data_IF_589469990590
#
_entry.id   IF_589469990590
#
_cell.length_a   1.000
_cell.length_b   1.000
_cell.length_c   1.000
_cell.angle_alpha   90.00
_cell.angle_beta   90.00
_cell.angle_gamma   90.00
#
_symmetry.space_group_name_H-M   'P 1'
#
loop_
_entity.id
_entity.type
_entity.pdbx_description
1 polymer ?
#
# COMPACT_ATOMS: atom_id res chain seq x y z
N UNK A 1 -1.72 -21.63 52.95
CA UNK A 1 -2.95 -22.35 52.43
C UNK A 1 -4.23 -22.28 53.37
N UNK A 2 -3.81 -21.87 54.16
CA UNK A 2 -5.16 -21.36 55.60
C UNK A 2 -6.04 -20.42 55.04
N UNK A 3 -5.30 -19.23 54.59
CA UNK A 3 -5.60 -17.90 54.27
C UNK A 3 -6.66 -17.64 52.96
N UNK A 4 -6.51 -18.52 52.33
CA UNK A 4 -7.35 -18.83 51.10
C UNK A 4 -8.37 -19.47 50.73
N UNK A 5 -8.72 -20.20 51.92
CA UNK A 5 -9.93 -20.68 52.38
C UNK A 5 -10.96 -20.13 53.01
N UNK A 6 -10.67 -19.17 54.01
CA UNK A 6 -11.43 -18.28 54.60
C UNK A 6 -12.14 -16.94 53.61
N UNK A 7 -11.38 -16.86 52.63
CA UNK A 7 -11.60 -15.72 52.23
C UNK A 7 -12.81 -15.90 51.17
N UNK A 8 -12.69 -17.02 50.38
CA UNK A 8 -13.55 -17.67 49.55
C UNK A 8 -14.83 -17.96 50.24
N UNK A 9 -15.10 -18.15 51.15
CA UNK A 9 -16.36 -18.82 51.99
C UNK A 9 -16.72 -17.08 51.83
N UNK A 10 -16.45 -16.44 52.60
CA UNK A 10 -16.92 -14.44 53.08
C UNK A 10 -17.21 -13.58 51.36
N UNK A 11 -16.55 -14.13 50.62
CA UNK A 11 -16.58 -13.53 49.43
C UNK A 11 -18.09 -13.82 48.85
N UNK A 12 -18.59 -15.62 48.61
CA UNK A 12 -19.26 -16.53 48.72
C UNK A 12 -20.52 -15.40 48.71
N UNK A 13 -21.04 -15.14 50.27
CA UNK A 13 -22.01 -14.86 50.97
C UNK A 13 -22.46 -12.96 50.54
N UNK A 14 -21.25 -12.72 50.23
CA UNK A 14 -20.88 -11.00 50.29
C UNK A 14 -22.10 -10.38 48.76
N UNK A 15 -21.72 -11.24 47.65
CA UNK A 15 -22.25 -10.97 46.60
C UNK A 15 -22.95 -12.27 45.69
N UNK A 16 -23.59 -11.95 45.36
CA UNK A 16 -24.87 -13.03 44.52
C UNK A 16 -23.90 -12.94 43.24
N UNK A 17 -23.56 -14.07 42.96
CA UNK A 17 -23.22 -14.83 41.27
C UNK A 17 -23.46 -13.53 40.27
N UNK A 18 -24.74 -13.40 40.35
CA UNK A 18 -25.17 -12.23 39.00
C UNK A 18 -24.57 -10.53 39.33
N UNK A 19 -24.36 -10.57 40.58
CA UNK A 19 -23.40 -9.16 40.90
C UNK A 19 -22.22 -9.42 40.32
N UNK A 20 -21.59 -10.57 40.83
CA UNK A 20 -20.01 -10.87 40.12
C UNK A 20 -19.77 -10.86 38.22
N UNK A 21 -20.96 -11.32 38.20
CA UNK A 21 -20.88 -11.76 36.39
C UNK A 21 -21.43 -10.51 35.74
N UNK A 22 -22.44 -9.71 36.80
CA UNK A 22 -22.13 -8.31 36.23
C UNK A 22 -20.90 -7.26 36.16
N UNK A 23 -20.29 -7.57 37.39
CA UNK A 23 -19.05 -6.83 37.58
C UNK A 23 -17.97 -7.20 36.04
N UNK A 24 -17.96 -8.46 36.32
CA UNK A 24 -16.71 -8.99 35.36
C UNK A 24 -17.62 -8.44 34.01
N UNK A 25 -18.64 -8.28 33.52
CA UNK A 25 -18.86 -8.10 32.13
C UNK A 25 -18.76 -6.26 32.02
N UNK A 26 -18.89 -5.31 33.26
CA UNK A 26 -18.93 -3.96 33.03
C UNK A 26 -17.42 -3.62 33.21
N UNK A 27 -16.38 -4.97 33.52
CA UNK A 27 -14.97 -4.60 33.41
C UNK A 27 -15.01 -4.88 32.29
N UNK A 28 -15.03 -5.75 31.01
CA UNK A 28 -14.74 -6.23 30.11
C UNK A 28 -15.35 -5.03 29.20
N UNK A 29 -16.59 -4.58 29.14
CA UNK A 29 -16.98 -3.58 28.20
C UNK A 29 -16.09 -2.11 28.80
N UNK A 30 -16.16 -2.05 29.78
CA UNK A 30 -14.77 -1.05 30.25
C UNK A 30 -13.79 -0.76 29.42
N UNK A 31 -12.97 -1.75 29.54
CA UNK A 31 -11.64 -2.47 29.05
C UNK A 31 -11.26 -2.19 27.55
N UNK A 32 -12.78 -2.91 26.72
CA UNK A 32 -13.06 -3.14 25.27
C UNK A 32 -13.55 -2.00 24.83
N UNK A 33 -14.46 -1.34 25.39
CA UNK A 33 -14.96 0.14 24.70
C UNK A 33 -14.31 1.10 25.44
N UNK A 34 -14.22 1.90 26.34
CA UNK A 34 -13.82 2.82 27.13
C UNK A 34 -12.56 3.11 27.46
N UNK A 35 -12.06 2.00 27.91
CA UNK A 35 -10.01 2.46 27.97
C UNK A 35 -9.64 2.85 26.39
N UNK A 36 -10.13 2.25 24.98
CA UNK A 36 -9.07 2.64 24.17
C UNK A 36 -9.64 4.19 23.61
N UNK A 37 -10.72 4.12 24.26
CA UNK A 37 -11.12 5.57 23.85
C UNK A 37 -10.57 6.89 24.61
N UNK A 38 -10.30 6.52 25.73
CA UNK A 38 -9.76 7.52 26.87
C UNK A 38 -8.64 7.56 26.66
N UNK A 39 -7.84 6.80 26.18
CA UNK A 39 -6.57 6.64 25.84
C UNK A 39 -5.88 7.25 24.88
N UNK A 40 -7.10 6.83 23.66
CA UNK A 40 -6.81 8.04 22.41
C UNK A 40 -7.32 9.35 22.34
N UNK A 41 -7.94 9.62 23.30
CA UNK A 41 -7.98 11.23 23.77
C UNK A 41 -7.41 11.77 24.68
N UNK A 42 -6.60 11.32 25.29
CA UNK A 42 -5.65 11.20 26.33
C UNK A 42 -4.37 12.07 25.19
N UNK A 43 -4.11 10.81 24.72
CA UNK A 43 -2.80 11.03 23.63
C UNK A 43 -3.02 12.19 22.63
N UNK A 44 -4.43 12.16 21.98
CA UNK A 44 -4.62 13.23 21.20
C UNK A 44 -4.48 14.68 21.71
N UNK A 45 -5.05 14.79 22.96
CA UNK A 45 -5.01 16.07 24.02
C UNK A 45 -2.54 15.95 23.87
N UNK A 46 -2.63 14.82 24.24
CA UNK A 46 -0.60 15.84 24.78
C UNK A 46 -0.08 15.47 23.33
N UNK A 47 -0.43 14.84 22.66
CA UNK A 47 0.21 14.88 21.21
C UNK A 47 0.29 15.97 20.54
N UNK A 48 -0.93 16.93 20.34
CA UNK A 48 -1.07 18.60 19.78
C UNK A 48 -0.33 19.31 20.68
N UNK A 49 -0.76 19.45 22.13
CA UNK A 49 0.34 19.97 23.58
C UNK A 49 1.69 20.20 23.10
N UNK A 50 2.17 18.95 22.83
CA UNK A 50 3.83 18.74 22.26
C UNK A 50 3.95 18.70 20.98
N UNK A 51 3.01 18.60 19.57
CA UNK A 51 3.30 19.19 18.63
C UNK A 51 2.65 19.29 17.84
N UNK A 52 2.30 21.01 17.56
CA UNK A 52 1.35 21.84 17.19
C UNK A 52 0.78 20.92 15.42
N UNK A 53 1.60 20.47 15.12
CA UNK A 53 1.22 19.96 13.56
C UNK A 53 0.00 19.45 13.41
N UNK A 54 -0.14 18.29 14.71
CA UNK A 54 -1.05 17.57 14.52
C UNK A 54 -2.43 18.25 15.04
N UNK A 55 -3.01 19.84 15.33
CA UNK A 55 -3.86 20.57 15.14
C UNK A 55 -4.04 21.29 13.82
N UNK A 56 -2.87 21.61 12.90
CA UNK A 56 -2.86 21.53 11.52
C UNK A 56 -3.24 20.16 10.48
N UNK A 57 -2.91 19.31 10.54
CA UNK A 57 -3.59 17.85 10.01
C UNK A 57 -4.57 17.56 10.46
N UNK A 58 -4.96 17.57 11.69
CA UNK A 58 -6.83 17.27 11.70
C UNK A 58 -7.57 18.61 11.16
N UNK A 59 -7.08 19.48 10.96
CA UNK A 59 -7.75 20.32 10.04
C UNK A 59 -8.22 20.25 8.43
N UNK A 60 -6.78 19.72 8.09
CA UNK A 60 -6.30 19.94 6.73
C UNK A 60 -7.04 18.23 6.31
N UNK A 61 -7.13 17.18 7.08
CA UNK A 61 -7.67 16.15 6.77
C UNK A 61 -8.27 15.39 7.85
N UNK A 62 -9.26 15.76 8.05
CA UNK A 62 -9.95 15.11 9.23
C UNK A 62 -10.31 13.81 9.73
N UNK A 63 -10.38 13.09 8.55
CA UNK A 63 -10.43 11.55 8.81
C UNK A 63 -9.42 10.76 8.64
N UNK A 64 -8.59 11.22 8.52
CA UNK A 64 -7.51 10.40 8.18
C UNK A 64 -6.62 10.90 9.57
N UNK A 65 -6.46 11.92 10.29
CA UNK A 65 -6.47 12.18 11.34
C UNK A 65 -7.01 11.23 12.19
N UNK A 66 -8.29 11.42 12.51
CA UNK A 66 -9.18 10.58 13.23
C UNK A 66 -8.61 9.05 13.00
N UNK A 67 -8.30 8.56 12.04
CA UNK A 67 -8.07 6.96 11.62
C UNK A 67 -6.74 6.75 12.44
N UNK A 68 -5.71 7.64 12.44
CA UNK A 68 -4.56 7.48 12.80
C UNK A 68 -4.78 7.62 14.76
N UNK A 69 -5.79 8.36 15.13
CA UNK A 69 -6.18 8.71 16.20
C UNK A 69 -6.22 7.75 17.06
N UNK A 70 -7.24 7.40 16.20
CA UNK A 70 -8.16 5.92 16.61
C UNK A 70 -7.30 4.37 16.90
N UNK A 71 -6.13 4.29 15.45
CA UNK A 71 -5.03 3.58 15.81
C UNK A 71 -4.11 3.94 16.28
N UNK A 72 -3.76 4.98 16.92
CA UNK A 72 -2.97 4.81 18.23
C UNK A 72 -3.02 4.88 19.37
N UNK A 73 -4.94 4.93 19.88
CA UNK A 73 -5.74 5.20 20.93
C UNK A 73 -5.72 3.50 21.37
N UNK A 74 -5.76 2.53 20.37
CA UNK A 74 -5.69 0.82 19.89
C UNK A 74 -4.19 0.46 20.39
N UNK A 75 -3.74 0.52 19.91
CA UNK A 75 -2.50 0.63 20.05
C UNK A 75 -1.61 1.02 21.60
N UNK A 76 -1.85 2.16 22.16
CA UNK A 76 -1.81 2.02 23.52
C UNK A 76 -2.81 1.71 24.13
N UNK A 77 -3.74 1.57 24.41
CA UNK A 77 -4.57 0.53 25.33
C UNK A 77 -4.22 -1.53 25.57
N UNK A 78 -3.04 -1.40 23.96
CA UNK A 78 -3.05 -2.83 23.97
C UNK A 78 -1.35 -2.60 24.49
N UNK A 79 -1.36 -1.66 25.11
CA UNK A 79 0.71 -1.41 25.30
C UNK A 79 1.44 -1.93 24.07
N UNK A 80 1.11 -1.91 23.42
CA UNK A 80 2.09 -1.47 22.30
C UNK A 80 2.98 -1.29 22.60
N UNK A 81 4.60 -1.94 21.90
CA UNK A 81 5.96 -1.32 22.23
C UNK A 81 6.36 0.12 21.92
N UNK A 82 6.65 1.30 22.66
CA UNK A 82 6.94 2.90 22.17
C UNK A 82 7.36 3.09 20.79
N UNK A 83 8.25 2.18 20.37
CA UNK A 83 8.74 2.10 19.03
C UNK A 83 7.92 1.66 17.83
N UNK A 84 6.79 0.93 17.64
CA UNK A 84 6.07 0.92 17.05
C UNK A 84 5.01 2.17 16.67
N UNK A 85 4.58 2.73 18.23
CA UNK A 85 3.66 4.02 17.78
C UNK A 85 4.51 5.21 17.60
N UNK A 86 6.23 5.41 17.51
CA UNK A 86 6.92 5.80 17.34
C UNK A 86 6.83 5.71 15.45
N UNK A 87 6.63 4.89 15.38
CA UNK A 87 6.59 4.40 13.60
C UNK A 87 5.85 4.96 12.72
N UNK A 88 4.28 4.65 13.69
CA UNK A 88 3.24 5.16 13.55
C UNK A 88 3.14 6.39 12.89
N UNK A 89 3.11 7.07 13.93
CA UNK A 89 3.69 8.68 14.23
C UNK A 89 4.03 8.97 13.14
N UNK A 90 5.37 8.72 12.93
CA UNK A 90 6.75 8.74 11.44
C UNK A 90 5.29 8.84 10.25
N UNK A 91 4.95 7.77 10.32
CA UNK A 91 4.37 7.40 8.42
C UNK A 91 3.15 8.37 8.62
N UNK A 92 2.16 8.19 9.70
CA UNK A 92 1.51 9.32 8.99
C UNK A 92 2.10 10.53 8.74
N UNK A 93 2.69 11.30 9.27
CA UNK A 93 3.43 12.69 8.88
C UNK A 93 4.01 13.17 8.15
N UNK A 94 4.82 11.67 7.56
CA UNK A 94 5.66 11.82 6.23
C UNK A 94 4.46 11.76 5.06
N UNK A 95 3.59 10.65 5.63
CA UNK A 95 2.48 10.64 4.40
C UNK A 95 1.52 12.12 4.86
N UNK A 96 1.70 12.81 5.33
CA UNK A 96 0.67 14.20 4.98
C UNK A 96 1.66 14.70 4.16
N UNK A 97 3.12 15.00 4.95
CA UNK A 97 3.93 15.70 4.02
C UNK A 97 4.47 15.76 2.85
N UNK A 98 4.16 14.13 2.02
CA UNK A 98 4.68 13.81 1.11
C UNK A 98 3.35 14.05 0.00
N UNK A 99 2.07 14.29 0.60
CA UNK A 99 1.01 15.09 -0.41
C UNK A 99 0.99 16.70 -0.61
N UNK A 100 1.83 17.01 0.67
CA UNK A 100 1.76 18.90 0.74
C UNK A 100 3.09 19.59 -0.01
N UNK A 101 4.20 18.41 0.09
CA UNK A 101 5.76 18.77 -0.38
C UNK A 101 5.53 19.59 -1.75
N UNK A 102 4.97 18.29 -2.90
CA UNK A 102 5.01 19.21 -4.40
C UNK A 102 4.85 20.78 -4.48
N UNK A 103 3.85 20.88 -3.50
CA UNK A 103 2.95 22.92 -3.58
C UNK A 103 4.18 23.10 -2.48
N UNK A 104 4.55 22.99 -1.66
CA UNK A 104 5.51 23.52 -0.64
C UNK A 104 6.55 24.61 -0.96
N UNK A 105 6.83 25.61 -0.40
CA UNK A 105 8.09 26.63 -1.05
C UNK A 105 9.34 25.50 -0.55
N UNK A 106 10.46 25.88 -1.54
CA UNK A 106 11.84 25.34 -1.40
C UNK A 106 12.71 25.74 -0.50
N UNK A 107 11.90 26.95 0.21
CA UNK A 107 13.00 27.39 1.30
C UNK A 107 12.60 26.42 2.58
N UNK A 108 11.59 25.77 2.84
CA UNK A 108 11.08 25.03 4.19
C UNK A 108 11.74 23.67 4.13
N UNK A 109 11.48 23.23 2.68
CA UNK A 109 12.35 22.14 2.15
C UNK A 109 13.73 22.03 2.33
N UNK A 110 14.68 22.95 1.76
CA UNK A 110 15.76 23.47 2.15
C UNK A 110 16.12 23.42 3.76
N UNK A 111 15.23 24.30 4.68
CA UNK A 111 15.55 24.00 6.23
C UNK A 111 15.77 22.96 6.57
N UNK A 112 14.20 22.15 6.41
CA UNK A 112 14.58 20.39 6.79
C UNK A 112 15.66 19.55 6.56
N UNK A 113 15.93 20.03 5.48
CA UNK A 113 17.32 18.95 4.13
C UNK A 113 18.53 19.63 5.17
N UNK A 114 18.48 20.94 6.00
CA UNK A 114 19.81 20.98 6.46
C UNK A 114 19.63 20.76 7.69
N UNK A 115 18.64 20.99 8.68
CA UNK A 115 18.67 20.52 10.26
C UNK A 115 18.61 18.90 10.13
N UNK A 116 18.37 18.33 9.18
CA UNK A 116 18.42 16.69 8.82
C UNK A 116 19.75 16.52 8.71
N UNK A 117 20.58 17.12 7.78
CA UNK A 117 22.20 17.16 7.50
C UNK A 117 23.26 17.06 8.88
N UNK A 118 22.58 18.33 9.91
CA UNK A 118 23.11 18.80 11.09
C UNK A 118 22.65 17.89 12.20
N UNK A 119 21.85 17.66 12.15
CA UNK A 119 21.36 15.94 13.05
C UNK A 119 22.94 14.70 12.52
N UNK A 120 22.51 14.60 11.43
CA UNK A 120 23.51 13.44 11.18
C UNK A 120 24.73 13.62 11.56
N UNK A 121 25.36 15.13 11.06
CA UNK A 121 26.79 15.68 11.46
C UNK A 121 26.85 15.33 13.00
N UNK A 122 26.02 15.35 14.03
CA UNK A 122 26.07 14.96 15.11
C UNK A 122 26.00 13.64 15.78
N UNK A 123 25.35 12.82 14.89
CA UNK A 123 24.74 11.44 15.52
C UNK A 123 26.01 10.64 15.72
N UNK A 124 26.61 10.00 16.59
CA UNK A 124 28.38 9.04 16.72
C UNK A 124 27.90 7.71 15.92
N UNK A 125 26.49 7.43 16.22
CA UNK A 125 26.48 5.82 15.69
C UNK A 125 25.85 6.04 14.80
N UNK A 126 26.31 5.36 13.50
CA UNK A 126 26.23 5.48 11.99
C UNK A 126 24.53 4.56 11.70
N UNK A 127 24.10 3.35 12.67
CA UNK A 127 23.08 2.91 12.81
C UNK A 127 21.93 3.93 12.87
N UNK A 128 21.84 4.96 13.58
CA UNK A 128 20.91 5.84 14.03
C UNK A 128 20.41 6.62 12.48
N UNK A 129 21.73 7.16 11.45
CA UNK A 129 21.37 7.24 10.59
C UNK A 129 20.62 6.83 9.81
N UNK A 130 21.16 5.48 9.21
CA UNK A 130 20.38 4.68 8.90
C UNK A 130 18.72 4.52 9.21
N UNK A 131 18.49 4.43 10.17
CA UNK A 131 17.33 4.29 11.03
C UNK A 131 16.39 5.33 10.74
N UNK A 132 16.92 6.47 10.58
CA UNK A 132 16.26 7.62 10.57
C UNK A 132 15.84 7.93 9.21
N UNK A 133 16.50 7.72 8.34
CA UNK A 133 16.38 7.39 6.83
C UNK A 133 15.02 6.17 6.73
N UNK A 134 15.55 5.17 7.04
CA UNK A 134 14.91 4.09 6.61
C UNK A 134 14.33 3.24 7.70
N UNK A 135 13.40 3.57 8.69
CA UNK A 135 13.02 3.32 9.72
C UNK A 135 12.45 2.12 9.83
N UNK A 136 11.97 1.06 8.92
CA UNK A 136 12.26 -0.21 9.00
C UNK A 136 13.30 -0.81 8.77
N UNK A 137 14.65 -0.65 8.52
CA UNK A 137 15.59 -1.63 8.28
C UNK A 137 16.14 -1.40 9.67
N UNK A 138 16.06 -1.07 10.20
CA UNK A 138 16.95 -1.19 12.07
C UNK A 138 15.82 -0.60 13.14
N UNK A 139 16.35 -1.16 14.07
CA UNK A 139 15.83 -1.10 15.77
C UNK A 139 16.57 -0.15 16.56
N UNK A 140 16.29 0.75 16.41
CA UNK A 140 17.43 2.03 17.82
C UNK A 140 16.36 1.45 18.71
N UNK A 141 17.28 1.88 20.04
CA UNK A 141 16.99 1.88 21.29
C UNK A 141 16.64 3.42 21.63
N UNK A 142 15.99 3.05 22.43
CA UNK A 142 15.08 5.03 23.37
C UNK A 142 15.93 5.58 23.64
N UNK A 143 17.20 4.85 24.46
CA UNK A 143 18.04 5.75 25.06
C UNK A 143 19.32 6.18 23.89
N UNK A 144 19.38 5.68 22.97
CA UNK A 144 20.00 6.62 21.93
C UNK A 144 19.16 7.60 21.60
N UNK A 145 18.26 7.35 20.85
CA UNK A 145 17.34 8.42 20.60
C UNK A 145 17.29 9.79 21.96
N UNK A 146 17.13 9.74 22.85
CA UNK A 146 17.03 10.79 23.41
C UNK A 146 18.31 11.92 23.86
N UNK A 147 19.12 11.64 23.48
CA UNK A 147 20.43 12.33 23.50
C UNK A 147 20.65 12.98 22.60
N UNK A 148 19.67 13.04 21.25
CA UNK A 148 19.43 14.02 19.76
C UNK A 148 17.77 14.56 20.02
N UNK A 149 17.27 14.55 21.19
CA UNK A 149 15.57 14.43 21.29
C UNK A 149 15.58 16.15 20.27
N UNK A 150 16.82 17.37 20.68
CA UNK A 150 16.34 18.22 20.45
C UNK A 150 16.71 18.56 18.99
N UNK A 151 17.22 17.96 18.35
CA UNK A 151 17.71 18.18 16.78
C UNK A 151 16.63 17.50 15.97
N UNK A 152 15.88 16.33 16.90
CA UNK A 152 15.12 15.73 15.98
C UNK A 152 13.50 16.06 16.18
N UNK A 153 13.35 16.96 17.19
CA UNK A 153 12.45 18.59 17.60
C UNK A 153 12.43 19.22 16.33
N UNK A 154 13.75 20.05 15.68
CA UNK A 154 14.23 20.45 14.89
C UNK A 154 13.63 20.18 13.60
N UNK A 155 13.91 19.11 13.46
CA UNK A 155 13.18 18.08 11.86
C UNK A 155 12.00 18.26 11.87
N UNK A 156 11.45 17.83 13.25
CA UNK A 156 9.79 17.99 13.06
C UNK A 156 9.08 19.22 12.76
N UNK A 157 9.67 20.41 13.48
CA UNK A 157 9.49 22.02 13.37
C UNK A 157 9.78 21.87 11.52
N UNK A 158 10.36 21.69 11.16
CA UNK A 158 10.64 21.80 9.93
C UNK A 158 9.93 21.35 8.65
N UNK A 159 9.10 20.12 9.21
CA UNK A 159 8.47 19.08 8.71
C UNK A 159 6.65 19.64 8.84
N UNK A 160 6.94 20.44 10.08
CA UNK A 160 5.13 20.89 10.41
C UNK A 160 5.57 22.42 9.49
N UNK A 161 6.57 23.06 9.05
CA UNK A 161 6.54 24.25 8.26
C UNK A 161 6.41 23.86 7.01
N UNK A 162 6.55 23.07 5.80
CA UNK A 162 6.36 22.53 5.25
C UNK A 162 4.95 22.13 4.79
N UNK A 163 4.40 21.45 5.72
CA UNK A 163 2.97 21.15 5.94
C UNK A 163 2.02 22.05 5.91
N UNK A 164 2.17 23.27 7.01
CA UNK A 164 1.68 24.56 7.15
C UNK A 164 1.60 25.23 5.58
N UNK A 165 3.35 25.54 5.22
CA UNK A 165 3.01 26.44 3.79
C UNK A 165 2.44 25.83 2.68
N UNK A 166 2.61 24.54 2.60
CA UNK A 166 1.47 23.99 1.62
C UNK A 166 0.04 23.66 1.70
N UNK A 167 -0.07 24.23 2.53
CA UNK A 167 -1.62 24.31 3.29
C UNK A 167 -2.14 25.80 2.71
N UNK A 168 -1.44 26.29 3.60
CA UNK A 168 -1.85 27.81 3.58
C UNK A 168 -1.04 28.75 2.39
N UNK A 169 -0.66 28.52 1.81
CA UNK A 169 0.41 28.76 0.59
C UNK A 169 0.74 28.05 -0.23
N UNK A 170 0.01 27.50 -1.14
CA UNK A 170 0.74 27.02 -2.28
C UNK A 170 1.25 27.20 -3.11
N UNK A 171 3.06 26.94 -3.74
CA UNK A 171 3.20 27.33 -4.99
C UNK A 171 2.43 26.44 -5.96
N UNK A 172 2.65 26.73 -7.41
CA UNK A 172 2.47 26.77 -8.31
C UNK A 172 3.44 25.04 -8.56
N UNK A 173 2.46 24.01 -9.33
CA UNK A 173 2.76 22.36 -9.18
C UNK A 173 4.24 22.55 -9.92
N UNK A 174 5.23 21.98 -9.23
CA UNK A 174 6.52 21.02 -9.74
C UNK A 174 6.25 21.23 -11.41
N UNK A 175 7.07 22.07 -12.25
CA UNK A 175 6.71 22.32 -13.74
C UNK A 175 7.57 20.54 -14.42
N UNK A 176 7.19 20.58 -15.21
CA UNK A 176 7.90 19.20 -16.19
C UNK A 176 9.56 19.92 -16.59
N UNK A 177 9.89 21.05 -16.85
CA UNK A 177 11.75 21.15 -16.99
C UNK A 177 12.05 21.51 -15.71
N UNK A 178 11.25 21.75 -14.38
CA UNK A 178 11.95 21.47 -12.99
C UNK A 178 12.21 19.71 -13.22
N UNK A 179 11.02 19.18 -13.39
CA UNK A 179 11.45 17.58 -13.01
C UNK A 179 12.53 16.68 -13.96
N UNK A 180 12.63 17.74 -15.15
CA UNK A 180 13.74 16.79 -15.94
C UNK A 180 15.19 17.19 -15.36
N UNK A 181 15.26 18.87 -14.56
CA UNK A 181 16.11 19.34 -14.14
C UNK A 181 16.72 18.62 -13.01
N UNK A 182 16.01 18.36 -11.93
CA UNK A 182 15.87 17.60 -10.90
C UNK A 182 16.52 16.39 -10.98
N UNK A 183 15.49 15.47 -12.02
CA UNK A 183 16.28 14.20 -12.19
C UNK A 183 17.58 13.96 -12.13
N UNK A 184 17.83 14.90 -13.74
CA UNK A 184 19.88 15.10 -13.94
C UNK A 184 20.29 15.35 -12.93
N UNK A 185 20.16 16.05 -12.43
CA UNK A 185 21.36 16.66 -11.15
C UNK A 185 21.03 15.49 -9.93
N UNK A 186 19.96 14.97 -9.39
CA UNK A 186 20.27 13.70 -8.85
C UNK A 186 20.89 12.61 -9.38
N UNK A 187 20.58 12.50 -10.76
CA UNK A 187 21.76 11.20 -11.39
C UNK A 187 23.66 11.51 -11.18
N UNK A 188 23.80 13.10 -11.70
CA UNK A 188 25.37 13.75 -11.89
C UNK A 188 25.19 12.98 -10.01
N UNK A 189 24.61 13.63 -8.69
CA UNK A 189 24.95 13.13 -7.03
C UNK A 189 25.17 11.90 -6.95
N UNK A 190 24.13 10.75 -7.45
CA UNK A 190 24.57 9.88 -7.25
C UNK A 190 25.61 9.13 -8.28
N UNK A 191 25.95 9.47 -8.98
CA UNK A 191 27.18 8.53 -10.10
C UNK A 191 28.58 9.70 -9.56
N UNK A 192 28.30 10.65 -8.28
CA UNK A 192 29.33 11.34 -8.09
C UNK A 192 30.06 10.36 -6.61
N UNK A 193 28.50 10.06 -6.01
CA UNK A 193 28.61 9.35 -4.73
C UNK A 193 29.24 7.42 -5.10
N UNK A 194 28.71 6.82 -6.45
CA UNK A 194 28.98 5.60 -6.89
C UNK A 194 30.97 5.47 -6.93
N UNK A 195 31.42 6.85 -7.60
CA UNK A 195 32.97 6.85 -7.75
C UNK A 195 33.33 7.27 -6.35
N UNK A 196 32.87 7.96 -5.84
CA UNK A 196 33.75 7.94 -4.24
C UNK A 196 33.60 6.72 -3.34
N UNK A 197 32.21 6.30 -2.86
CA UNK A 197 32.12 4.85 -2.01
C UNK A 197 31.74 3.30 -2.58
N UNK A 198 31.84 3.24 -4.21
CA UNK A 198 31.49 2.23 -4.93
C UNK A 198 29.68 2.22 -5.14
N UNK A 199 30.08 1.53 -6.74
CA UNK A 199 28.40 1.21 -7.00
C UNK A 199 27.73 0.39 -6.35
N UNK A 200 28.11 -0.99 -6.15
CA UNK A 200 27.72 -1.62 -4.48
C UNK A 200 27.65 -1.10 -3.60
N UNK A 201 27.62 -0.22 -3.08
CA UNK A 201 27.50 0.50 -1.46
C UNK A 201 26.18 1.13 -1.58
N UNK A 202 26.58 1.67 -2.79
CA UNK A 202 25.77 2.93 -3.07
C UNK A 202 23.90 2.14 -3.85
N UNK A 203 24.14 1.15 -4.12
CA UNK A 203 23.33 0.21 -4.80
C UNK A 203 22.41 -0.06 -3.51
N UNK A 204 23.38 -1.13 -2.53
CA UNK A 204 22.83 -1.50 -1.43
C UNK A 204 21.82 -0.44 -0.55
N UNK A 205 22.42 0.97 -0.08
CA UNK A 205 22.09 1.57 0.84
C UNK A 205 21.09 2.02 -0.01
N UNK A 206 20.46 1.99 -1.09
CA UNK A 206 19.42 2.71 -1.83
C UNK A 206 18.00 1.65 -1.98
N UNK A 207 18.53 0.64 -2.17
CA UNK A 207 17.47 -0.77 -2.68
C UNK A 207 17.41 -2.06 -1.40
N UNK A 208 18.73 -2.59 -1.08
CA UNK A 208 18.67 -3.46 0.05
C UNK A 208 19.36 -3.05 1.08
N UNK A 209 18.60 -2.02 2.37
CA UNK A 209 18.88 -1.75 3.76
C UNK A 209 19.40 -2.46 4.74
N UNK A 210 18.51 -3.61 4.45
CA UNK A 210 19.09 -4.83 5.20
C UNK A 210 19.73 -6.16 4.98
N UNK A 211 20.08 -5.66 3.76
CA UNK A 211 21.50 -6.25 3.65
C UNK A 211 22.96 -6.66 4.40
N UNK A 212 23.28 -7.25 4.77
CA UNK A 212 24.34 -7.74 5.98
C UNK A 212 25.95 -7.59 5.33
N UNK A 213 25.97 -6.74 3.97
CA UNK A 213 26.61 -6.46 3.47
C UNK A 213 27.03 -4.84 3.09
N UNK A 214 26.12 -4.50 3.88
CA UNK A 214 25.84 -2.94 4.07
C UNK A 214 26.80 -2.47 4.98
N UNK A 215 27.81 -1.83 5.03
CA UNK A 215 28.82 -0.96 6.37
C UNK A 215 27.92 0.18 6.58
N UNK A 216 27.41 0.15 7.79
CA UNK A 216 26.67 0.78 8.44
C UNK A 216 27.60 2.56 8.44
N UNK A 217 28.81 2.32 8.68
CA UNK A 217 29.95 3.60 8.49
C UNK A 217 29.84 4.08 7.27
N UNK A 218 29.88 3.53 6.27
CA UNK A 218 30.06 3.67 4.51
C UNK A 218 28.87 4.43 4.38
N UNK A 219 27.71 3.39 4.56
CA UNK A 219 26.16 4.25 4.45
C UNK A 219 25.82 5.36 4.87
N UNK A 220 25.95 5.60 6.87
CA UNK A 220 26.11 7.62 6.74
C UNK A 220 26.91 8.03 6.06
N UNK A 221 28.05 7.91 5.72
CA UNK A 221 29.11 8.49 4.91
C UNK A 221 28.35 9.11 3.28
N UNK A 222 27.41 7.87 3.00
CA UNK A 222 27.02 8.35 1.85
C UNK A 222 25.41 9.10 1.64
N UNK A 223 25.01 8.73 2.77
CA UNK A 223 23.68 10.12 3.41
C UNK A 223 24.22 11.22 3.62
N UNK A 224 25.46 11.29 4.29
CA UNK A 224 26.24 12.87 5.19
C UNK A 224 26.33 13.42 3.86
N UNK A 225 26.80 13.16 2.69
CA UNK A 225 27.32 13.37 1.45
C UNK A 225 26.43 13.91 0.47
N UNK A 226 25.32 12.70 0.84
CA UNK A 226 23.88 13.40 -0.29
C UNK A 226 23.31 14.18 -0.12
N UNK A 227 22.86 15.12 1.36
CA UNK A 227 22.75 15.44 1.89
C UNK A 227 23.46 16.65 1.30
N UNK A 228 24.68 16.92 1.65
CA UNK A 228 25.47 17.71 1.24
C UNK A 228 25.84 18.58 -0.04
N UNK A 229 25.65 17.24 -0.84
CA UNK A 229 25.63 17.86 -2.54
C UNK A 229 24.17 18.70 -3.05
N UNK A 230 23.16 17.58 -2.28
CA UNK A 230 22.03 18.56 -2.65
C UNK A 230 21.91 20.18 -2.13
N UNK A 231 22.08 20.30 -0.65
CA UNK A 231 22.62 21.57 -0.74
C UNK A 231 22.84 22.66 -0.61
N UNK A 232 24.09 21.73 -1.14
CA UNK A 232 25.28 23.13 -2.12
C UNK A 232 24.68 23.58 -3.47
N UNK A 233 23.39 22.79 -4.04
CA UNK A 233 22.84 23.44 -5.35
C UNK A 233 22.01 24.99 -5.22
N UNK A 234 22.03 25.04 -3.32
CA UNK A 234 21.14 25.97 -3.18
C UNK A 234 19.78 26.16 -2.98
N UNK A 235 18.83 26.71 -2.51
CA UNK A 235 17.43 26.69 -2.10
C UNK A 235 16.86 25.91 -2.96
N UNK A 236 16.66 26.77 -4.04
CA UNK A 236 15.18 26.13 -5.48
C UNK A 236 15.73 24.56 -6.04
N UNK A 237 16.56 24.32 -6.04
CA UNK A 237 17.46 23.13 -6.88
C UNK A 237 17.61 22.31 -5.67
N UNK A 238 17.69 22.31 -4.15
CA UNK A 238 17.23 21.40 -3.20
C UNK A 238 15.96 20.86 -3.34
N UNK A 239 14.87 22.12 -3.31
CA UNK A 239 13.31 22.04 -3.61
C UNK A 239 13.49 21.18 -4.12
N UNK A 240 13.67 21.18 -5.57
CA UNK A 240 13.48 20.85 -6.52
C UNK A 240 13.60 19.01 -6.81
N UNK A 241 14.87 18.94 -6.13
CA UNK A 241 15.41 17.14 -6.34
C UNK A 241 14.69 17.03 -5.31
N UNK A 242 14.13 17.68 -4.11
CA UNK A 242 13.24 16.93 -3.26
C UNK A 242 12.06 16.46 -3.57
N UNK A 243 11.53 17.73 -4.28
CA UNK A 243 9.77 17.40 -4.82
C UNK A 243 10.01 16.33 -5.81
N UNK A 244 10.95 16.16 -6.31
CA UNK A 244 11.25 14.95 -7.39
C UNK A 244 11.52 13.71 -6.64
N UNK A 245 11.99 13.45 -5.42
CA UNK A 245 12.03 12.46 -5.18
C UNK A 245 11.04 11.68 -4.78
N UNK A 246 10.61 12.71 -3.94
CA UNK A 246 8.90 12.40 -3.45
C UNK A 246 8.04 11.94 -4.27
N UNK A 247 8.41 12.61 -5.28
CA UNK A 247 7.17 12.84 -6.58
C UNK A 247 7.42 11.59 -7.37
N UNK A 248 8.40 11.12 -7.23
CA UNK A 248 8.51 9.76 -8.10
C UNK A 248 7.55 8.60 -8.14
N UNK A 249 6.83 8.76 -7.39
CA UNK A 249 5.49 7.32 -7.79
C UNK A 249 4.41 8.69 -8.47
N UNK A 250 3.93 9.98 -7.82
CA UNK A 250 2.56 10.44 -8.50
C UNK A 250 3.51 11.01 -9.94
N UNK A 251 3.87 11.69 -9.81
CA UNK A 251 4.19 12.02 -11.39
C UNK A 251 4.19 10.89 -12.26
N UNK A 252 4.88 9.43 -11.75
CA UNK A 252 4.87 8.76 -12.82
C UNK A 252 3.30 8.19 -13.33
N UNK A 253 2.20 8.14 -12.18
CA UNK A 253 0.94 7.62 -12.53
C UNK A 253 0.34 9.18 -13.20
N UNK A 254 0.58 10.79 -12.81
CA UNK A 254 0.29 11.78 -13.33
C UNK A 254 0.98 11.87 -15.20
N UNK A 255 1.74 12.00 -15.29
CA UNK A 255 2.60 11.72 -16.75
C UNK A 255 1.94 10.35 -17.18
N UNK A 256 1.95 9.23 -16.78
CA UNK A 256 1.23 8.15 -17.52
C UNK A 256 -0.17 7.91 -17.92
N UNK A 257 -0.68 9.15 -16.92
CA UNK A 257 -1.94 9.53 -17.33
C UNK A 257 -2.50 10.52 -18.02
N UNK A 258 -1.61 11.63 -18.18
CA UNK A 258 -1.97 12.81 -18.76
C UNK A 258 -0.95 12.63 -20.31
N UNK A 259 -0.26 12.00 -20.39
CA UNK A 259 1.00 11.75 -21.83
C UNK A 259 -0.29 11.15 -23.12
N UNK A 260 -1.04 9.77 -22.51
CA UNK A 260 -1.20 9.23 -23.62
C UNK A 260 -2.53 8.08 -23.67
N UNK A 261 -3.27 8.07 -25.10
CA UNK A 261 -4.35 6.85 -25.15
C UNK A 261 -3.76 6.57 -26.66
N UNK A 262 -2.76 5.67 -26.30
CA UNK A 262 -3.42 3.86 -25.95
C UNK A 262 -2.08 3.79 -26.04
N UNK A 263 -2.04 2.54 -24.68
CA UNK A 263 -0.45 1.88 -24.75
C UNK A 263 -0.39 0.96 -25.50
N UNK A 264 -0.41 1.06 -27.01
CA UNK A 264 -0.12 0.04 -27.84
C UNK A 264 1.39 -0.06 -27.53
N UNK A 265 2.29 1.19 -27.68
CA UNK A 265 4.02 1.41 -27.66
C UNK A 265 4.76 0.36 -26.35
N UNK A 266 3.29 0.60 -25.25
CA UNK A 266 4.01 -0.06 -23.79
C UNK A 266 3.92 -1.52 -23.89
N UNK A 267 2.89 -2.17 -24.35
CA UNK A 267 2.48 -3.44 -24.56
C UNK A 267 3.39 -3.45 -25.68
N UNK A 268 4.29 -3.47 -26.88
CA UNK A 268 4.51 -3.81 -27.97
C UNK A 268 6.34 -3.49 -27.36
N UNK A 269 6.65 -2.42 -26.35
CA UNK A 269 8.24 -2.36 -25.97
C UNK A 269 8.27 -3.32 -25.12
N UNK A 270 7.43 -4.13 -24.10
CA UNK A 270 7.19 -4.61 -23.00
C UNK A 270 7.17 -6.37 -23.95
N UNK A 271 6.39 -6.53 -24.78
CA UNK A 271 6.26 -7.75 -25.99
C UNK A 271 7.69 -8.18 -26.56
N UNK A 272 8.28 -6.81 -26.94
CA UNK A 272 9.68 -7.06 -28.29
C UNK A 272 10.77 -7.08 -27.03
N UNK A 273 10.60 -6.62 -25.65
CA UNK A 273 11.59 -6.90 -24.98
C UNK A 273 11.82 -8.53 -24.11
N UNK A 274 11.18 -9.45 -24.66
CA UNK A 274 11.07 -10.66 -24.81
C UNK A 274 11.61 -11.12 -26.08
N UNK A 275 12.06 -10.54 -26.69
CA UNK A 275 13.05 -11.24 -28.01
C UNK A 275 14.96 -11.18 -27.67
N UNK A 276 15.08 -9.91 -26.95
CA UNK A 276 16.21 -9.51 -26.33
C UNK A 276 16.03 -8.55 -24.75
N UNK A 277 16.79 -9.91 -23.87
CA UNK A 277 17.11 -9.27 -22.96
C UNK A 277 16.21 -8.70 -21.41
N UNK A 278 16.29 -10.32 -20.21
CA UNK A 278 15.53 -10.47 -19.35
C UNK A 278 14.98 -9.39 -18.38
N UNK A 279 13.68 -8.94 -17.97
CA UNK A 279 13.17 -7.67 -17.36
C UNK A 279 13.45 -8.05 -15.62
N UNK A 280 14.74 -8.23 -15.55
CA UNK A 280 15.37 -8.41 -14.19
C UNK A 280 15.44 -7.02 -13.51
N UNK A 281 15.42 -6.18 -13.79
CA UNK A 281 15.91 -4.63 -12.94
C UNK A 281 14.92 -3.78 -12.48
N UNK A 282 13.60 -3.63 -13.63
CA UNK A 282 13.09 -2.88 -12.88
C UNK A 282 12.16 -2.30 -11.61
N UNK A 283 12.13 -4.04 -11.11
CA UNK A 283 11.68 -3.96 -9.69
C UNK A 283 12.22 -5.05 -8.70
N UNK A 284 13.35 -5.30 -8.29
CA UNK A 284 14.10 -5.91 -7.50
C UNK A 284 13.87 -6.07 -6.19
N UNK A 285 13.03 -6.60 -5.63
CA UNK A 285 13.43 -7.71 -4.31
C UNK A 285 13.30 -6.75 -3.10
N UNK A 286 12.30 -5.70 -3.35
CA UNK A 286 11.78 -4.91 -1.80
C UNK A 286 10.52 -5.05 -1.17
N UNK A 287 10.21 -5.05 0.21
CA UNK A 287 8.73 -5.75 0.97
C UNK A 287 8.16 -4.02 0.76
N UNK A 288 8.24 -3.39 0.16
CA UNK A 288 8.15 -1.89 -0.15
C UNK A 288 7.06 -2.28 -1.50
N UNK A 289 7.87 -2.76 -2.27
CA UNK A 289 7.40 -2.89 -3.93
C UNK A 289 6.02 -3.95 -3.52
N UNK A 290 6.45 -4.85 -2.60
CA UNK A 290 5.47 -5.72 -2.55
C UNK A 290 3.84 -5.19 -2.10
N UNK A 291 4.20 -4.02 -0.82
CA UNK A 291 3.39 -3.31 -0.62
C UNK A 291 2.73 -2.37 -0.78
N UNK A 292 3.22 -1.86 -2.33
CA UNK A 292 2.92 -0.69 -2.87
C UNK A 292 1.86 -1.62 -3.99
N UNK A 293 2.55 -2.78 -5.01
CA UNK A 293 1.43 -3.68 -5.51
C UNK A 293 0.38 -4.26 -5.07
N UNK A 294 0.35 -4.33 -3.58
CA UNK A 294 -0.89 -4.88 -3.22
C UNK A 294 -1.60 -3.52 -2.81
N UNK A 295 -1.32 -2.51 -2.83
CA UNK A 295 -2.22 -1.40 -2.47
C UNK A 295 -2.98 -1.09 -3.85
N UNK A 296 -1.70 -0.71 -4.82
CA UNK A 296 -2.34 -0.98 -6.27
C UNK A 296 -3.32 -2.22 -6.51
N UNK A 297 -3.26 -3.10 -6.35
CA UNK A 297 -4.05 -3.94 -6.92
C UNK A 297 -5.47 -3.67 -5.91
N UNK A 298 -5.76 -4.11 -4.52
CA UNK A 298 -6.28 -3.43 -3.56
C UNK A 298 -7.41 -2.00 -4.21
N UNK A 299 -6.84 -1.03 -4.40
CA UNK A 299 -7.37 -0.11 -4.90
C UNK A 299 -8.12 -0.25 -6.58
N UNK A 300 -7.00 -0.87 -7.51
CA UNK A 300 -7.82 -1.54 -8.73
C UNK A 300 -9.12 -2.43 -8.22
N UNK A 301 -8.99 -3.66 -7.71
CA UNK A 301 -10.24 -4.40 -7.64
C UNK A 301 -11.24 -3.87 -6.85
N UNK A 302 -11.16 -2.35 -5.79
CA UNK A 302 -12.10 -1.80 -5.10
C UNK A 302 -12.97 -0.62 -6.29
N UNK A 303 -11.92 -0.15 -7.50
CA UNK A 303 -11.94 0.25 -8.38
C UNK A 303 -12.95 -0.31 -9.65
N UNK A 304 -12.65 -1.84 -9.56
CA UNK A 304 -13.28 -2.38 -11.52
C UNK A 304 -14.89 -2.79 -10.28
N UNK A 305 -15.04 -3.03 -8.95
CA UNK A 305 -16.65 -3.21 -8.51
C UNK A 305 -17.28 -2.27 -8.55
N UNK A 306 -16.96 -0.37 -8.89
CA UNK A 306 -17.61 0.65 -9.37
C UNK A 306 -17.68 0.75 -10.51
N UNK A 307 -16.64 0.42 -11.85
CA UNK A 307 -16.98 0.60 -12.96
C UNK A 307 -17.06 -0.36 -13.83
N UNK A 308 -16.75 -1.68 -13.58
CA UNK A 308 -17.01 -3.09 -14.36
C UNK A 308 -18.39 -2.68 -14.63
N UNK A 309 -19.41 -2.59 -13.74
CA UNK A 309 -21.12 -2.90 -14.35
C UNK A 309 -20.92 -1.82 -15.54
N UNK A 310 -20.21 -0.44 -15.81
CA UNK A 310 -20.72 0.77 -16.42
C UNK A 310 -20.01 0.44 -17.38
N UNK A 311 -18.84 -0.34 -17.67
CA UNK A 311 -17.72 -0.36 -18.56
C UNK A 311 -18.70 -1.00 -20.05
N UNK A 312 -17.72 -1.08 -21.40
CA UNK A 312 -18.32 -1.36 -22.39
C UNK A 312 -18.11 -3.24 -22.45
N UNK A 313 -19.01 -3.64 -23.42
CA UNK A 313 -18.81 -5.26 -23.63
C UNK A 313 -17.76 -5.45 -23.97
N UNK A 314 -17.11 -4.77 -25.13
CA UNK A 314 -15.59 -5.21 -25.57
C UNK A 314 -14.44 -5.09 -24.87
N UNK A 315 -14.47 -4.30 -23.91
CA UNK A 315 -13.10 -4.35 -22.70
C UNK A 315 -13.03 -4.99 -22.30
N UNK A 316 -14.15 -5.69 -21.17
CA UNK A 316 -14.71 -6.64 -20.70
C UNK A 316 -14.06 -7.63 -21.18
N UNK A 317 -14.93 -8.03 -22.11
CA UNK A 317 -14.40 -9.36 -23.37
C UNK A 317 -12.92 -9.22 -23.48
N UNK A 318 -12.04 -8.38 -23.86
CA UNK A 318 -10.83 -8.39 -23.88
C UNK A 318 -10.18 -8.80 -22.81
N UNK A 319 -10.29 -8.28 -22.32
CA UNK A 319 -9.36 -8.81 -20.84
C UNK A 319 -9.83 -10.02 -20.33
N UNK A 320 -11.26 -10.79 -19.99
CA UNK A 320 -11.18 -11.63 -20.08
C UNK A 320 -10.59 -12.64 -20.55
N UNK A 321 -9.90 -12.73 -22.14
CA UNK A 321 -9.98 -13.17 -23.06
C UNK A 321 -8.49 -13.39 -22.54
N UNK A 322 -7.78 -12.08 -22.10
CA UNK A 322 -5.79 -12.24 -22.30
C UNK A 322 -5.79 -12.37 -20.57
N UNK A 323 -7.11 -12.45 -19.13
CA UNK A 323 -6.68 -13.41 -18.43
C UNK A 323 -7.19 -14.81 -18.48
N UNK A 324 -7.78 -15.48 -19.65
CA UNK A 324 -7.98 -16.53 -19.93
C UNK A 324 -6.25 -17.21 -20.54
N UNK A 325 -6.15 -16.72 -21.67
CA UNK A 325 -4.96 -16.88 -22.12
C UNK A 325 -3.24 -16.85 -20.89
N UNK A 326 -4.03 -16.00 -20.39
CA UNK A 326 -2.30 -15.91 -18.88
C UNK A 326 -3.03 -17.66 -17.97
N UNK A 327 -3.84 -17.59 -17.26
CA UNK A 327 -4.55 -19.05 -16.70
C UNK A 327 -3.98 -19.82 -17.30
N UNK A 328 -3.94 -20.16 -18.98
CA UNK A 328 -3.73 -21.59 -19.74
C UNK A 328 -2.17 -21.60 -19.86
N UNK A 329 -1.45 -20.70 -19.69
CA UNK A 329 0.02 -20.63 -19.36
C UNK A 329 0.78 -20.90 -17.86
N UNK A 330 0.09 -20.60 -17.24
CA UNK A 330 0.49 -20.35 -15.56
C UNK A 330 0.21 -21.96 -14.95
N UNK A 331 1.53 -22.75 -14.52
CA UNK A 331 1.42 -24.15 -14.21
C UNK A 331 1.39 -24.24 -12.54
N UNK A 332 0.72 -23.08 -12.11
CA UNK A 332 0.48 -22.61 -10.82
C UNK A 332 -0.45 -22.98 -10.31
N UNK A 333 -1.90 -23.62 -9.60
CA UNK A 333 -3.14 -23.62 -9.82
C UNK A 333 -3.20 -22.50 -8.39
N UNK A 334 -2.63 -22.17 -7.68
CA UNK A 334 -2.66 -21.30 -6.58
C UNK A 334 -2.81 -19.98 -6.96
N UNK A 335 -1.94 -19.19 -8.29
CA UNK A 335 -1.54 -18.32 -8.35
C UNK A 335 -3.26 -17.87 -9.19
N UNK A 336 -3.47 -18.86 -9.95
CA UNK A 336 -5.25 -18.44 -10.86
C UNK A 336 -5.60 -18.22 -9.44
N UNK A 337 -6.16 -19.19 -8.65
CA UNK A 337 -7.51 -19.17 -7.69
C UNK A 337 -7.08 -17.47 -6.74
N UNK A 338 -6.00 -17.48 -6.57
CA UNK A 338 -5.63 -16.16 -5.41
C UNK A 338 -5.53 -14.96 -6.45
N UNK A 339 -5.55 -15.11 -8.08
CA UNK A 339 -6.07 -14.04 -8.79
C UNK A 339 -7.45 -14.06 -8.84
N UNK A 340 -8.16 -14.97 -9.28
CA UNK A 340 -9.40 -14.59 -8.98
C UNK A 340 -9.94 -14.18 -7.58
N UNK A 341 -9.82 -14.49 -6.38
CA UNK A 341 -10.02 -14.57 -5.42
C UNK A 341 -8.91 -14.01 -4.44
N UNK A 342 -8.59 -12.97 -4.34
CA UNK A 342 -7.16 -12.26 -3.72
C UNK A 342 -8.08 -12.16 -1.99
N UNK A 343 -9.14 -12.15 -1.50
CA UNK A 343 -8.78 -12.11 0.04
C UNK A 343 -8.94 -13.05 0.58
N UNK A 344 -8.96 -14.13 -0.02
CA UNK A 344 -9.30 -15.62 0.30
C UNK A 344 -7.70 -16.55 0.52
N UNK A 345 -6.76 -16.33 -0.35
CA UNK A 345 -5.56 -17.11 -0.47
C UNK A 345 -3.97 -15.79 -0.60
N UNK A 346 -3.59 -16.55 0.77
CA UNK A 346 -2.35 -15.58 0.68
C UNK A 346 -1.37 -16.64 -0.37
N UNK A 347 -0.65 -16.01 -1.50
CA UNK A 347 0.39 -16.59 -2.14
C UNK A 347 1.85 -16.59 -1.63
N UNK A 348 2.23 -17.62 -1.47
CA UNK A 348 3.66 -17.96 -0.97
C UNK A 348 4.58 -16.67 -1.86
N UNK A 349 5.72 -16.49 -1.03
CA UNK A 349 6.41 -15.37 -1.84
C UNK A 349 7.54 -15.55 -3.08
N UNK A 350 7.53 -16.97 -3.46
CA UNK A 350 8.40 -17.50 -4.30
C UNK A 350 7.08 -17.70 -5.55
N UNK A 351 6.44 -17.78 -5.76
CA UNK A 351 4.89 -18.18 -6.35
C UNK A 351 4.61 -16.63 -6.58
N UNK A 352 4.92 -15.43 -5.58
CA UNK A 352 4.36 -13.80 -6.40
C UNK A 352 5.35 -13.15 -7.09
N UNK A 353 6.88 -13.69 -6.59
CA UNK A 353 7.84 -13.71 -7.45
C UNK A 353 8.39 -14.18 -9.17
N UNK A 354 7.88 -15.42 -9.01
CA UNK A 354 7.55 -16.24 -10.58
C UNK A 354 6.96 -15.71 -11.31
N UNK A 355 5.19 -15.43 -11.12
CA UNK A 355 4.30 -14.45 -11.86
C UNK A 355 4.08 -13.16 -11.52
N UNK A 356 5.08 -12.54 -11.02
CA UNK A 356 4.75 -10.92 -10.94
C UNK A 356 4.27 -10.70 -12.14
N UNK A 357 5.20 -10.78 -13.62
CA UNK A 357 4.28 -9.98 -14.82
C UNK A 357 3.03 -10.55 -15.21
N UNK A 358 2.46 -10.94 -14.31
CA UNK A 358 1.64 -11.69 -15.20
C UNK A 358 0.47 -11.62 -14.30
N UNK A 359 0.76 -11.22 -12.81
CA UNK A 359 -0.16 -10.50 -11.84
C UNK A 359 -0.51 -9.16 -12.46
N UNK A 360 0.90 -8.81 -13.14
CA UNK A 360 0.65 -6.99 -13.09
C UNK A 360 -0.10 -6.87 -14.35
N UNK A 361 0.55 -7.82 -15.20
CA UNK A 361 -0.46 -7.61 -16.44
C UNK A 361 -2.16 -7.83 -16.20
N UNK A 362 -2.94 -8.41 -15.34
CA UNK A 362 -3.99 -8.59 -14.82
C UNK A 362 -4.54 -7.14 -14.53
N UNK A 363 -3.38 -6.80 -13.69
CA UNK A 363 -4.07 -5.01 -13.05
C UNK A 363 -4.02 -4.22 -14.26
N UNK A 364 -3.49 -4.19 -14.87
CA UNK A 364 -3.09 -3.29 -15.96
C UNK A 364 -4.59 -3.61 -16.68
N UNK A 365 -4.70 -4.99 -17.28
CA UNK A 365 -5.87 -5.11 -18.12
C UNK A 365 -7.20 -4.58 -17.35
N UNK A 366 -7.49 -4.54 -15.84
CA UNK A 366 -8.39 -4.27 -14.82
C UNK A 366 -8.20 -2.68 -14.85
N UNK A 367 -7.11 -2.07 -15.29
CA UNK A 367 -7.25 -0.40 -15.22
C UNK A 367 -7.69 -0.01 -16.40
N UNK A 368 -7.23 -0.73 -17.20
CA UNK A 368 -8.39 -0.06 -18.94
C UNK A 368 -9.09 -0.23 -18.56
N UNK A 369 -10.21 -0.96 -18.23
CA UNK A 369 -11.62 -1.39 -18.12
C UNK A 369 -11.98 -0.19 -17.12
N UNK A 370 -11.52 0.18 -16.26
CA UNK A 370 -11.70 1.09 -15.50
C UNK A 370 -11.85 2.61 -16.12
N UNK A 371 -10.59 2.86 -16.48
CA UNK A 371 -10.04 4.08 -17.95
C UNK A 371 -11.36 4.56 -18.77
N UNK A 372 -11.50 3.03 -19.44
CA UNK A 372 -12.84 3.04 -20.73
C UNK A 372 -14.41 3.40 -19.72
N UNK A 373 -14.56 3.02 -18.50
CA UNK A 373 -15.68 3.48 -17.78
C UNK A 373 -16.10 4.10 -17.52
N UNK A 374 -14.58 5.03 -17.20
CA UNK A 374 -14.65 6.88 -17.28
C UNK A 374 -14.97 7.52 -18.00
N UNK A 375 -13.94 7.25 -19.47
CA UNK A 375 -14.20 8.22 -20.56
C UNK A 375 -15.60 7.95 -21.39
N UNK A 376 -16.14 6.33 -21.25
CA UNK A 376 -17.58 5.97 -22.39
C UNK A 376 -18.15 5.33 -21.28
N UNK A 377 -18.76 6.02 -20.20
CA UNK A 377 -19.74 5.12 -19.37
C UNK A 377 -20.94 4.66 -20.55
N UNK A 378 -21.44 2.79 -19.88
CA UNK A 378 -22.60 2.16 -20.23
C UNK A 378 -23.68 2.34 -19.63
N UNK A 379 -24.85 2.41 -19.86
CA UNK A 379 -26.36 2.37 -18.63
C UNK A 379 -25.58 0.92 -18.42
N UNK A 380 -26.11 0.95 -17.23
CA UNK A 380 -26.61 -0.29 -16.03
C UNK A 380 -27.27 -1.48 -17.21
N UNK A 381 -27.19 -3.19 -16.48
CA UNK A 381 -27.56 -4.03 -17.47
C UNK A 381 -29.62 -4.18 -17.30
N UNK A 382 -30.13 -3.38 -18.03
CA UNK A 382 -31.19 -3.71 -18.21
C UNK A 382 -31.81 -5.17 -17.35
N UNK A 383 -32.89 -5.33 -17.32
CA UNK A 383 -33.46 -6.41 -16.01
C UNK A 383 -33.70 -7.55 -17.02
N UNK A 384 -33.68 -7.68 -18.71
CA UNK A 384 -33.82 -8.22 -19.36
C UNK A 384 -32.58 -9.39 -19.77
N UNK A 385 -31.53 -8.51 -19.65
CA UNK A 385 -30.14 -8.63 -19.58
C UNK A 385 -29.35 -9.39 -18.17
N UNK A 386 -29.91 -8.94 -17.25
CA UNK A 386 -29.56 -9.55 -15.99
C UNK A 386 -30.58 -10.99 -15.57
N UNK A 387 -31.63 -10.82 -16.01
CA UNK A 387 -32.05 -12.47 -16.37
C UNK A 387 -31.62 -13.31 -17.47
N UNK A 388 -30.48 -12.84 -18.08
CA UNK A 388 -30.15 -13.80 -19.47
C UNK A 388 -29.11 -14.07 -18.86
N UNK A 389 -28.34 -13.65 -18.02
CA UNK A 389 -26.87 -13.75 -17.46
C UNK A 389 -27.11 -14.81 -16.53
N UNK A 390 -28.06 -14.61 -15.35
CA UNK A 390 -28.31 -15.18 -14.24
C UNK A 390 -28.66 -16.80 -15.17
N UNK A 391 -29.43 -17.12 -16.35
CA UNK A 391 -29.83 -18.29 -16.74
C UNK A 391 -28.55 -19.08 -17.55
N UNK A 392 -27.45 -18.23 -17.95
CA UNK A 392 -26.46 -18.50 -18.26
C UNK A 392 -25.56 -19.21 -17.29
N UNK A 393 -25.78 -18.09 -16.03
CA UNK A 393 -24.91 -18.78 -14.81
C UNK A 393 -25.44 -20.19 -14.49
N UNK A 394 -26.35 -20.23 -14.36
CA UNK A 394 -27.18 -21.63 -13.85
C UNK A 394 -26.19 -22.80 -14.62
N UNK A 395 -27.24 -22.42 -15.70
CA UNK A 395 -26.38 -23.17 -16.96
C UNK A 395 -24.52 -24.16 -17.08
N UNK A 396 -24.03 -22.57 -17.04
CA UNK A 396 -22.54 -23.24 -16.47
C UNK A 396 -22.51 -23.82 -15.11
N UNK A 397 -23.14 -23.71 -14.06
CA UNK A 397 -22.64 -24.60 -12.94
C UNK A 397 -23.64 -25.86 -13.15
N UNK A 398 -24.60 -25.83 -13.44
CA UNK A 398 -24.90 -27.06 -14.06
C UNK A 398 -23.70 -28.06 -14.83
N UNK A 399 -23.32 -27.65 -15.61
CA UNK A 399 -22.60 -27.94 -16.48
C UNK A 399 -20.94 -28.52 -16.47
N UNK A 400 -20.59 -27.76 -14.79
CA UNK A 400 -19.73 -27.80 -14.15
C UNK A 400 -19.62 -28.58 -13.22
N UNK A 401 -20.95 -28.39 -12.80
CA UNK A 401 -21.33 -29.77 -11.23
C UNK A 401 -21.20 -30.89 -11.98
N UNK A 402 -21.96 -31.47 -13.22
CA UNK A 402 -21.54 -32.72 -14.12
C UNK A 402 -20.60 -33.13 -14.27
N UNK A 403 -18.91 -32.24 -14.55
CA UNK A 403 -18.13 -32.52 -14.90
C UNK A 403 -16.86 -32.51 -13.76
N UNK A 404 -17.05 -31.92 -12.68
CA UNK A 404 -16.33 -31.72 -11.95
C UNK A 404 -16.89 -32.30 -10.14
N UNK A 405 -18.10 -32.82 -10.03
CA UNK A 405 -18.99 -32.87 -9.12
C UNK A 405 -19.23 -31.36 -8.22
N UNK A 406 -20.84 -31.64 -7.70
CA UNK A 406 -20.98 -30.31 -7.12
C UNK A 406 -20.10 -29.95 -5.73
N UNK A 407 -19.87 -30.63 -5.01
CA UNK A 407 -18.81 -30.55 -4.07
C UNK A 407 -18.12 -29.56 -4.66
N UNK A 408 -16.93 -30.24 -5.63
CA UNK A 408 -15.71 -29.06 -5.77
C UNK A 408 -16.28 -27.85 -6.34
N UNK A 409 -17.31 -27.61 -7.24
CA UNK A 409 -17.62 -26.49 -7.36
C UNK A 409 -18.77 -25.67 -6.51
N UNK A 410 -19.03 -26.14 -5.97
CA UNK A 410 -19.35 -25.31 -4.62
C UNK A 410 -18.52 -24.85 -3.42
N UNK A 411 -17.47 -25.54 -2.92
CA UNK A 411 -16.22 -25.65 -2.35
C UNK A 411 -15.76 -24.22 -3.26
N UNK A 412 -15.08 -24.19 -4.72
CA UNK A 412 -14.59 -22.81 -4.96
C UNK A 412 -15.31 -21.74 -4.95
N UNK A 413 -16.40 -21.70 -5.65
CA UNK A 413 -17.64 -20.46 -5.49
C UNK A 413 -18.23 -20.13 -4.12
N UNK A 414 -17.92 -20.57 -3.33
CA UNK A 414 -18.34 -20.41 -1.84
C UNK A 414 -17.43 -19.95 -0.29
N UNK A 415 -16.51 -21.13 -0.66
CA UNK A 415 -15.34 -21.33 0.76
C UNK A 415 -13.86 -21.99 0.19
N UNK A 416 -13.40 -20.65 -0.86
CA UNK A 416 -12.22 -21.10 -1.39
C UNK A 416 -11.14 -20.67 -0.46
N UNK A 417 -11.67 -20.94 1.01
CA UNK A 417 -10.19 -21.20 2.16
C UNK A 417 -10.64 -22.49 2.79
N UNK A 418 -11.67 -23.25 2.34
CA UNK A 418 -11.71 -24.66 2.49
C UNK A 418 -10.24 -25.12 2.48
N UNK A 419 -10.01 -25.99 3.35
CA UNK A 419 -8.33 -26.98 3.47
C UNK A 419 -8.34 -28.45 2.38
N UNK A 420 -10.04 -28.77 2.19
CA UNK A 420 -10.47 -29.64 1.17
C UNK A 420 -10.37 -29.37 -0.75
N UNK A 421 -10.33 -27.62 -0.41
CA UNK A 421 -9.72 -27.10 -1.95
C UNK A 421 -9.17 -27.61 -2.58
N UNK A 422 -9.18 -28.77 -3.68
CA UNK A 422 -8.29 -29.10 -4.38
C UNK A 422 -7.73 -28.17 -5.20
N UNK A 423 -6.76 -27.68 -5.17
CA UNK A 423 -6.08 -26.27 -6.32
C UNK A 423 -6.15 -26.47 -7.65
N UNK A 424 -5.32 -27.41 -8.18
CA UNK A 424 -5.54 -28.23 -9.05
C UNK A 424 -7.16 -28.30 -10.09
N UNK A 425 -7.41 -28.88 -9.49
CA UNK A 425 -8.95 -29.37 -9.89
C UNK A 425 -9.72 -27.77 -10.13
N UNK A 426 -9.54 -27.32 -9.30
CA UNK A 426 -10.04 -25.46 -8.40
C UNK A 426 -9.61 -24.25 -9.88
N UNK A 427 -8.21 -24.48 -10.48
CA UNK A 427 -7.90 -23.89 -11.54
C UNK A 427 -8.70 -24.24 -12.96
N UNK A 428 -8.31 -25.90 -12.74
CA UNK A 428 -9.23 -26.20 -14.38
C UNK A 428 -10.94 -25.82 -14.68
N UNK A 429 -11.43 -25.88 -13.06
CA UNK A 429 -12.82 -25.14 -12.94
C UNK A 429 -12.94 -23.60 -13.55
N UNK A 430 -11.59 -22.83 -12.96
CA UNK A 430 -12.16 -21.13 -13.47
C UNK A 430 -11.61 -21.46 -14.84
N UNK A 431 -10.71 -22.05 -15.28
CA UNK A 431 -10.34 -22.17 -16.81
C UNK A 431 -11.66 -22.14 -17.29
N UNK A 432 -11.89 -23.27 -17.21
CA UNK A 432 -13.30 -24.13 -18.17
C UNK A 432 -14.74 -22.92 -17.88
N UNK A 433 -15.02 -22.53 -16.77
CA UNK A 433 -15.62 -20.80 -16.60
C UNK A 433 -15.65 -19.74 -16.99
N UNK A 434 -14.75 -19.43 -17.31
CA UNK A 434 -13.66 -18.04 -18.52
C UNK A 434 -13.91 -18.69 -19.87
N UNK A 435 -13.79 -19.95 -20.07
CA UNK A 435 -13.55 -20.73 -21.18
C UNK A 435 -15.12 -20.27 -22.14
N UNK A 436 -16.09 -20.95 -21.19
CA UNK A 436 -17.64 -21.06 -21.59
C UNK A 436 -18.70 -19.60 -21.46
N UNK A 437 -18.03 -18.28 -20.67
CA UNK A 437 -18.09 -17.63 -20.76
C UNK A 437 -18.03 -16.64 -21.89
N UNK A 438 -16.66 -16.82 -22.69
CA UNK A 438 -15.93 -16.23 -23.59
C UNK A 438 -16.66 -16.61 -24.94
N UNK A 439 -16.74 -18.10 -25.22
CA UNK A 439 -17.64 -18.85 -25.98
C UNK A 439 -19.57 -18.24 -26.34
N UNK A 440 -19.75 -17.66 -25.29
CA UNK A 440 -20.95 -17.03 -25.61
C UNK A 440 -20.98 -15.75 -26.36
N UNK A 441 -19.58 -15.05 -27.11
CA UNK A 441 -19.11 -13.62 -27.46
C UNK A 441 -19.53 -12.69 -27.23
N UNK A 442 -18.70 -11.67 -27.10
CA UNK A 442 -18.49 -9.82 -26.99
C UNK A 442 -19.53 -9.79 -25.73
N UNK A 443 -21.23 -10.22 -26.44
CA UNK A 443 -21.68 -9.19 -25.79
C UNK A 443 -22.19 -10.02 -24.52
N UNK A 444 -22.59 -11.28 -24.68
CA UNK A 444 -23.37 -12.09 -23.46
C UNK A 444 -21.88 -12.28 -22.30
N UNK A 445 -21.27 -12.14 -22.38
CA UNK A 445 -19.64 -12.45 -22.13
C UNK A 445 -19.62 -11.05 -21.10
N UNK A 446 -19.69 -9.81 -21.32
CA UNK A 446 -19.77 -9.04 -21.00
C UNK A 446 -20.64 -8.42 -20.17
N UNK A 447 -22.11 -9.09 -20.26
CA UNK A 447 -23.20 -9.05 -19.40
C UNK A 447 -22.92 -9.78 -18.60
N UNK A 448 -22.33 -11.25 -18.15
CA UNK A 448 -22.41 -12.19 -17.67
C UNK A 448 -21.25 -11.20 -16.61
N UNK A 449 -20.42 -10.85 -16.64
CA UNK A 449 -18.95 -10.09 -15.75
C UNK A 449 -19.72 -9.39 -15.43
N UNK A 450 -20.51 -8.46 -15.83
CA UNK A 450 -21.07 -6.87 -15.00
C UNK A 450 -22.17 -7.60 -14.21
N UNK A 451 -22.67 -8.43 -14.72
CA UNK A 451 -23.80 -9.36 -13.39
C UNK A 451 -22.93 -9.60 -12.59
N UNK A 452 -21.40 -10.25 -12.29
CA UNK A 452 -21.08 -10.61 -11.45
C UNK A 452 -20.75 -9.42 -10.38
N UNK A 453 -20.61 -8.93 -10.79
CA UNK A 453 -19.82 -7.28 -10.28
C UNK A 453 -21.21 -6.02 -9.97
N UNK A 454 -21.73 -6.35 -10.24
CA UNK A 454 -22.68 -5.76 -9.65
C UNK A 454 -23.37 -5.74 -8.16
N UNK A 455 -23.15 -4.91 -7.45
CA UNK A 455 -23.54 -4.84 -6.25
C UNK A 455 -25.29 -5.20 -6.04
N UNK A 456 -26.32 -5.41 -7.35
CA UNK A 456 -27.66 -5.80 -6.56
C UNK A 456 -28.01 -6.93 -5.91
N UNK A 457 -28.55 -6.42 -4.69
CA UNK A 457 -28.70 -7.81 -3.70
C UNK A 457 -29.48 -8.94 -3.77
N UNK A 458 -29.80 -9.13 -5.15
CA UNK A 458 -30.52 -10.13 -6.51
C UNK A 458 -29.22 -11.50 -6.29
N UNK A 459 -28.27 -10.81 -6.74
CA UNK A 459 -26.87 -11.57 -7.39
C UNK A 459 -26.98 -12.75 -6.55
#
# INVERSE_FOLDING_TARGET
MFYLKDLKEKISDLYPLPQMIFFVVLITVFNVFCKPYYESWKFDREIKKAYPIFEILEKASPQEYKDYSSSMGKMLAEKKDKKLLMLHTHKFVDAQMSKLLPVADNKFIYSMIRDTLIFYKQVEDPSIIIAFEFPESRIIDDVSIKKYENYIQKIALSKYSIIKNGLENPQSIFSEEQFLSAKKQLKNIISSLEKKYGSENVFLLFNDTNNPKLNDAIAAKILINLYQMILALGVDKTGEIYKFIYSGERWKFEEEVKKENPPGEILEKIASQESEGSPKEIFAGNQETDLVAVRIREYVEAQMQKYLPISDNKSIYAMARETLNLYKKVDNPNFIIAAEFPESRSIDYATKFKYRNDAFKIILLKYYIIKHALENPQPPLSSGQILSAKKQLNNFKSTLNKKYGSENVSLLFHDTNNPKLNEALSAKILIDFHQKILDLGVDKAGEIFKFLHSKDPRN
#
